data_IF_070040581429
#
_entry.id   IF_070040581429
#
_cell.length_a   1.000
_cell.length_b   1.000
_cell.length_c   1.000
_cell.angle_alpha   90.00
_cell.angle_beta   90.00
_cell.angle_gamma   90.00
#
_symmetry.space_group_name_H-M   'P 1'
#
loop_
_entity.id
_entity.type
_entity.pdbx_description
1 polymer ?
#
# COMPACT_ATOMS: atom_id res chain seq x y z
N UNK A 1 28.16 -1.11 -7.13
CA UNK A 1 26.51 -0.91 -7.04
C UNK A 1 25.76 -0.13 -7.89
N UNK A 2 24.52 -0.63 -8.28
CA UNK A 2 23.96 0.44 -9.18
C UNK A 2 23.27 1.20 -8.64
N UNK A 3 22.76 2.43 -9.24
CA UNK A 3 21.25 3.59 -8.89
C UNK A 3 19.89 2.28 -9.18
N UNK A 4 19.09 2.70 -7.96
CA UNK A 4 17.51 2.34 -8.15
C UNK A 4 16.87 3.56 -9.05
N UNK A 5 16.20 3.05 -9.85
CA UNK A 5 15.13 4.25 -10.92
C UNK A 5 13.96 3.46 -11.03
N UNK A 6 12.75 4.01 -10.72
CA UNK A 6 11.27 3.68 -10.94
C UNK A 6 10.22 4.32 -10.02
N UNK A 7 9.39 3.81 -10.37
CA UNK A 7 8.27 4.37 -9.59
C UNK A 7 7.82 3.65 -8.30
N UNK A 8 7.00 4.42 -6.93
CA UNK A 8 7.18 3.67 -5.74
C UNK A 8 6.43 2.27 -6.06
N UNK A 9 5.64 2.03 -6.89
CA UNK A 9 4.79 0.32 -6.31
C UNK A 9 6.41 -0.18 -7.07
N UNK A 10 6.48 0.28 -8.09
CA UNK A 10 8.43 -0.52 -8.69
C UNK A 10 9.30 -1.06 -7.82
N UNK A 11 9.24 0.09 -7.24
CA UNK A 11 10.53 -0.02 -5.95
C UNK A 11 10.36 -0.74 -4.61
N UNK A 12 8.77 -0.48 -4.04
CA UNK A 12 8.01 -1.30 -3.25
C UNK A 12 7.87 -3.18 -3.44
N UNK A 13 7.64 -3.18 -4.90
CA UNK A 13 7.66 -4.28 -5.82
C UNK A 13 9.22 -5.18 -5.26
N UNK A 14 10.07 -4.24 -5.43
CA UNK A 14 11.52 -4.93 -5.68
C UNK A 14 11.62 -5.16 -4.50
N UNK A 15 11.66 -4.37 -3.73
CA UNK A 15 11.78 -4.38 -1.85
C UNK A 15 11.51 -5.42 -1.26
N UNK A 16 9.51 -5.99 -1.65
CA UNK A 16 9.46 -6.35 -0.90
C UNK A 16 9.72 -8.47 -1.57
N UNK A 17 9.66 -8.34 -2.65
CA UNK A 17 10.49 -9.48 -3.42
C UNK A 17 11.94 -10.13 -2.48
N UNK A 18 12.77 -8.88 -2.15
CA UNK A 18 13.81 -9.40 -1.33
C UNK A 18 13.53 -9.74 -0.19
N UNK A 19 12.64 -9.35 0.67
CA UNK A 19 12.55 -9.45 1.87
C UNK A 19 10.72 -9.75 2.24
N UNK A 20 10.26 -10.77 1.69
CA UNK A 20 8.95 -11.22 1.22
C UNK A 20 8.87 -12.32 2.44
N UNK A 21 10.00 -12.84 3.25
CA UNK A 21 9.36 -13.29 4.22
C UNK A 21 8.82 -12.73 5.94
N UNK A 22 9.81 -11.42 5.96
CA UNK A 22 9.58 -10.27 6.63
C UNK A 22 8.34 -9.39 6.45
N UNK A 23 8.06 -9.72 5.01
CA UNK A 23 7.39 -8.87 5.08
C UNK A 23 5.76 -9.74 4.85
N UNK A 24 5.42 -10.81 5.51
CA UNK A 24 4.62 -11.70 5.68
C UNK A 24 3.70 -12.29 4.61
N UNK A 25 4.81 -12.43 3.50
CA UNK A 25 4.50 -12.92 2.02
C UNK A 25 4.72 -13.80 1.91
N UNK A 26 4.04 -15.12 0.61
CA UNK A 26 4.92 -15.91 -0.16
C UNK A 26 5.66 -15.87 -1.21
N UNK A 27 7.05 -15.80 -1.74
CA UNK A 27 8.49 -15.69 -2.10
C UNK A 27 7.16 -15.46 -3.69
N UNK A 28 6.23 -15.87 -4.08
CA UNK A 28 6.16 -16.15 -5.62
C UNK A 28 4.20 -15.50 -5.27
N UNK A 29 4.14 -14.23 -4.37
CA UNK A 29 2.78 -13.69 -4.33
C UNK A 29 2.37 -13.19 -5.65
N UNK A 30 1.36 -12.86 -5.90
CA UNK A 30 0.97 -12.49 -7.33
C UNK A 30 0.41 -10.94 -7.33
N UNK A 31 0.48 -9.86 -7.92
CA UNK A 31 0.04 -8.45 -7.95
C UNK A 31 -1.18 -8.32 -8.62
N UNK A 32 -2.52 -8.08 -8.21
CA UNK A 32 -3.79 -7.76 -8.22
C UNK A 32 -3.33 -6.51 -9.35
N UNK A 33 -4.32 -6.86 -10.77
CA UNK A 33 -4.45 -5.56 -11.51
C UNK A 33 -5.83 -4.75 -10.78
N UNK A 34 -6.31 -3.75 -11.28
CA UNK A 34 -7.42 -3.30 -10.65
C UNK A 34 -8.69 -4.08 -11.00
N UNK A 35 -8.76 -4.70 -12.55
CA UNK A 35 -9.94 -5.54 -12.54
C UNK A 35 -9.44 -6.93 -11.72
N UNK A 36 -8.68 -7.39 -11.50
CA UNK A 36 -8.35 -8.62 -10.83
C UNK A 36 -8.22 -8.17 -9.69
N UNK A 37 -8.62 -7.07 -8.50
CA UNK A 37 -8.97 -6.39 -7.42
C UNK A 37 -10.49 -6.79 -7.11
N UNK A 38 -11.00 -5.83 -8.72
CA UNK A 38 -12.63 -5.63 -8.17
C UNK A 38 -13.16 -7.13 -8.60
N UNK A 39 -12.50 -7.94 -8.90
CA UNK A 39 -13.30 -9.33 -9.33
C UNK A 39 -13.02 -10.25 -8.01
N UNK A 40 -12.13 -9.93 -7.10
CA UNK A 40 -12.06 -10.39 -6.17
C UNK A 40 -12.92 -10.00 -4.96
N UNK A 41 -12.87 -8.65 -4.84
CA UNK A 41 -13.79 -8.25 -4.02
C UNK A 41 -15.29 -8.55 -4.36
N UNK A 42 -15.85 -8.79 -5.48
CA UNK A 42 -17.12 -9.17 -6.07
C UNK A 42 -17.45 -10.76 -5.81
N UNK A 43 -16.40 -11.33 -5.87
CA UNK A 43 -16.46 -12.86 -5.35
C UNK A 43 -16.62 -12.90 -3.53
N UNK A 44 -15.86 -12.11 -2.85
CA UNK A 44 -15.74 -12.19 -1.30
C UNK A 44 -17.15 -11.57 -1.06
N UNK A 45 -17.88 -10.42 -1.71
CA UNK A 45 -18.82 -9.80 -1.26
C UNK A 45 -20.16 -11.37 -1.53
N UNK A 46 -20.44 -11.51 -2.24
CA UNK A 46 -21.13 -12.56 -2.96
C UNK A 46 -20.94 -13.70 -1.54
N UNK A 47 -19.67 -14.33 -1.53
CA UNK A 47 -19.40 -15.39 0.35
C UNK A 47 -20.22 -14.97 1.00
N UNK A 48 -19.71 -13.28 1.49
CA UNK A 48 -20.62 -12.65 2.98
C UNK A 48 -22.26 -12.20 2.60
N UNK A 49 -22.64 -12.66 1.34
CA UNK A 49 -23.76 -12.39 1.58
C UNK A 49 -24.62 -10.54 1.55
N UNK A 50 -23.09 -10.05 0.73
CA UNK A 50 -23.12 -8.36 1.17
C UNK A 50 -24.24 -8.00 -0.29
N UNK A 51 -25.04 -7.16 0.16
CA UNK A 51 -25.68 -6.14 -0.96
C UNK A 51 -25.20 -5.33 -1.59
N UNK A 52 -24.99 -5.57 -2.73
CA UNK A 52 -24.32 -5.11 -4.19
C UNK A 52 -25.48 -3.66 -4.94
N UNK A 53 -26.20 -3.84 -4.45
CA UNK A 53 -27.40 -2.43 -4.32
C UNK A 53 -26.55 -1.36 -3.48
N UNK A 54 -26.55 -1.83 -1.70
CA UNK A 54 -26.35 -0.78 -0.99
C UNK A 54 -24.84 -0.49 -0.69
N UNK A 55 -23.59 -1.54 -1.25
CA UNK A 55 -22.20 -1.76 -1.06
C UNK A 55 -21.67 -1.52 -2.39
N UNK A 56 -21.95 -0.61 -3.71
CA UNK A 56 -21.22 -1.09 -5.16
C UNK A 56 -19.68 -1.99 -4.83
N UNK A 57 -19.17 -2.90 -5.24
CA UNK A 57 -18.33 -2.90 -5.54
C UNK A 57 -17.19 -2.05 -5.56
N UNK A 58 -17.19 -1.63 -7.04
CA UNK A 58 -16.36 -0.37 -7.71
C UNK A 58 -16.07 0.49 -6.06
N UNK A 59 -17.00 0.88 -5.21
CA UNK A 59 -16.91 1.62 -4.41
C UNK A 59 -16.18 1.20 -3.34
N UNK A 60 -16.53 0.15 -2.98
CA UNK A 60 -15.69 -0.84 -2.06
C UNK A 60 -14.29 -0.79 -2.14
N UNK A 61 -13.91 -0.93 -3.51
CA UNK A 61 -12.64 -0.97 -4.26
C UNK A 61 -12.07 0.21 -4.25
N UNK A 62 -12.30 1.41 -4.26
CA UNK A 62 -12.15 2.98 -3.95
C UNK A 62 -11.74 2.97 -2.32
N UNK A 63 -12.90 3.08 -1.70
CA UNK A 63 -12.15 2.72 -0.38
C UNK A 63 -11.42 1.97 0.17
N UNK A 64 -11.53 0.95 0.27
CA UNK A 64 -10.03 0.04 0.32
C UNK A 64 -9.02 0.31 -0.05
N UNK A 65 -9.05 1.16 -1.41
CA UNK A 65 -7.39 1.36 -1.71
C UNK A 65 -7.10 3.31 -1.15
N UNK A 66 -8.05 3.64 -0.69
CA UNK A 66 -7.95 4.97 0.12
C UNK A 66 -7.48 4.76 1.27
N UNK A 67 -8.11 3.72 1.97
CA UNK A 67 -7.86 3.37 3.13
C UNK A 67 -6.06 3.19 3.32
N UNK A 68 -5.84 2.26 2.32
CA UNK A 68 -4.49 1.67 2.69
C UNK A 68 -3.17 3.08 1.70
N UNK A 69 -4.17 3.97 1.07
CA UNK A 69 -3.09 5.05 0.75
C UNK A 69 -2.79 6.15 1.48
N UNK A 70 -3.61 6.61 2.24
CA UNK A 70 -4.20 6.39 4.12
C UNK A 70 -2.82 6.25 5.40
N UNK A 71 -2.35 4.86 4.45
CA UNK A 71 -1.81 4.16 5.50
C UNK A 71 -2.68 3.36 6.65
N UNK A 72 -3.83 3.23 6.34
CA UNK A 72 -4.95 2.05 7.22
C UNK A 72 -5.21 0.96 6.79
N UNK A 73 -5.03 0.03 8.04
CA UNK A 73 -5.89 -0.94 7.88
C UNK A 73 -6.69 -0.92 8.42
N UNK A 74 -7.40 -2.22 8.21
CA UNK A 74 -8.83 -1.95 8.52
C UNK A 74 -9.42 -2.10 9.47
N UNK A 75 -8.96 -2.08 10.67
CA UNK A 75 -8.37 -2.42 12.04
C UNK A 75 -8.46 -0.71 12.65
N UNK A 76 -7.75 -0.25 11.78
CA UNK A 76 -7.55 1.31 12.44
C UNK A 76 -8.44 2.64 11.67
N UNK A 77 -8.99 2.02 11.07
CA UNK A 77 -10.19 2.99 10.33
C UNK A 77 -11.16 2.73 11.01
N UNK A 78 -11.24 4.05 11.43
CA UNK A 78 -12.46 5.17 12.36
C UNK A 78 -13.91 4.66 11.52
N UNK A 79 -15.13 4.13 12.13
CA UNK A 79 -16.15 4.07 11.69
C UNK A 79 -17.43 4.70 12.26
N UNK A 80 -18.56 5.54 11.80
CA UNK A 80 -19.52 6.37 12.85
C UNK A 80 -20.45 5.77 12.61
N UNK A 81 -21.51 4.86 11.33
CA UNK A 81 -22.43 4.56 11.20
C UNK A 81 -22.34 2.98 10.51
N UNK A 82 -23.78 2.45 10.78
CA UNK A 82 -23.56 1.13 10.12
C UNK A 82 -22.86 0.80 8.41
N UNK A 83 -23.06 1.79 7.84
CA UNK A 83 -22.10 1.72 6.43
C UNK A 83 -21.11 1.80 6.69
N UNK A 84 -20.14 2.89 7.01
CA UNK A 84 -18.73 2.83 7.19
C UNK A 84 -18.54 1.61 8.13
N UNK A 85 -19.04 0.87 9.35
CA UNK A 85 -18.61 -0.21 9.98
C UNK A 85 -18.58 -1.49 8.54
N UNK A 86 -19.72 -1.54 7.70
CA UNK A 86 -19.50 -2.92 6.94
C UNK A 86 -18.78 -2.23 6.17
N UNK A 87 -18.19 -1.72 5.61
CA UNK A 87 -17.00 -1.04 4.69
C UNK A 87 -15.89 -1.53 5.27
N UNK A 88 -15.83 -1.35 6.61
CA UNK A 88 -14.17 -1.72 7.09
C UNK A 88 -14.44 -3.28 7.26
N UNK A 89 -15.50 -4.02 7.83
CA UNK A 89 -15.55 -5.30 7.72
C UNK A 89 -15.00 -5.97 6.40
N UNK A 90 -15.67 -5.54 5.67
CA UNK A 90 -15.65 -6.00 3.82
C UNK A 90 -14.06 -6.24 3.98
N UNK A 91 -13.35 -4.60 3.78
CA UNK A 91 -11.95 -4.32 4.22
C UNK A 91 -11.04 -5.60 4.68
N UNK A 92 -11.63 -5.50 5.88
CA UNK A 92 -10.50 -6.37 6.47
C UNK A 92 -11.02 -7.89 6.10
N UNK A 93 -11.74 -8.39 5.70
CA UNK A 93 -12.61 -9.86 4.91
C UNK A 93 -11.16 -9.92 4.02
N UNK A 94 -11.29 -8.75 3.03
CA UNK A 94 -10.65 -8.77 2.08
C UNK A 94 -9.18 -8.74 2.07
N UNK A 95 -8.77 -8.37 3.16
CA UNK A 95 -6.97 -8.11 3.37
C UNK A 95 -6.93 -9.62 4.03
N UNK A 96 -7.71 -10.27 4.92
CA UNK A 96 -7.65 -12.09 4.95
C UNK A 96 -7.52 -12.61 3.81
N UNK A 97 -8.42 -12.66 2.48
CA UNK A 97 -8.54 -13.29 1.85
C UNK A 97 -7.23 -13.09 1.07
N UNK A 98 -6.77 -11.76 0.67
CA UNK A 98 -5.43 -11.50 -0.18
C UNK A 98 -4.22 -12.21 0.23
N UNK A 99 -4.02 -12.00 1.48
CA UNK A 99 -2.84 -12.69 2.35
C UNK A 99 -3.61 -14.90 2.50
N UNK A 100 -4.27 -15.12 2.65
CA UNK A 100 -4.30 -16.59 2.42
C UNK A 100 -4.23 -17.37 1.22
N UNK A 101 -5.09 -16.13 -0.16
CA UNK A 101 -4.38 -16.53 -1.66
C UNK A 101 -2.77 -16.15 -1.88
N UNK A 102 -2.01 -15.32 -0.88
CA UNK A 102 -0.59 -14.78 -1.38
C UNK A 102 -0.82 -13.31 -2.70
N UNK A 103 -1.52 -12.82 -1.95
CA UNK A 103 -2.19 -11.85 -3.33
C UNK A 103 -1.78 -10.74 -2.80
N UNK A 104 -1.12 -9.45 -3.92
CA UNK A 104 -1.36 -8.01 -3.29
C UNK A 104 -1.52 -6.86 -4.37
N UNK A 105 -2.56 -5.83 -3.90
CA UNK A 105 -3.14 -4.97 -5.01
C UNK A 105 -1.91 -4.13 -4.85
N UNK A 106 -2.35 -2.85 -5.69
CA UNK A 106 -1.07 -1.64 -5.73
C UNK A 106 -1.09 -0.80 -4.94
N UNK A 107 -1.76 -1.01 -3.93
CA UNK A 107 -1.79 -0.28 -2.38
C UNK A 107 -1.28 -0.77 -1.32
N UNK A 108 -1.57 -2.04 -1.28
CA UNK A 108 -0.61 -2.96 -0.99
C UNK A 108 0.79 -3.29 -1.02
N UNK A 109 1.01 -2.79 -1.75
CA UNK A 109 2.55 -2.84 -1.92
C UNK A 109 3.63 -1.85 -1.26
N UNK A 110 3.06 -0.58 -1.22
CA UNK A 110 3.32 0.43 -0.57
C UNK A 110 3.06 -0.02 1.08
N UNK A 111 1.80 -0.01 1.40
CA UNK A 111 1.29 -0.14 2.48
C UNK A 111 2.26 -1.46 3.18
N UNK A 112 2.33 -2.86 2.80
CA UNK A 112 3.23 -3.20 3.93
C UNK A 112 4.61 -3.49 3.49
N UNK A 113 5.07 -2.55 2.35
CA UNK A 113 6.50 -1.98 2.73
C UNK A 113 6.58 -0.83 3.22
N UNK A 114 5.52 -0.14 3.89
CA UNK A 114 6.12 1.00 4.70
C UNK A 114 6.21 0.39 6.29
N UNK A 115 4.85 -0.71 6.22
CA UNK A 115 5.10 -1.77 7.94
C UNK A 115 6.52 -2.42 7.77
N UNK A 116 6.57 -2.97 7.03
CA UNK A 116 7.83 -3.70 6.61
C UNK A 116 9.56 -2.80 7.53
N UNK A 117 9.61 -1.50 6.91
CA UNK A 117 10.36 -0.80 7.52
C UNK A 117 10.32 -0.42 8.58
N UNK A 118 8.93 0.28 8.81
CA UNK A 118 8.41 0.67 10.03
C UNK A 118 9.13 -0.38 11.57
N UNK A 119 8.49 -1.64 11.25
CA UNK A 119 9.47 -2.99 11.99
C UNK A 119 10.49 -3.52 12.01
N UNK A 120 11.00 -3.70 10.82
CA UNK A 120 12.17 -4.06 10.81
C UNK A 120 13.16 -3.29 10.66
N UNK A 121 13.63 -2.47 11.76
CA UNK A 121 14.80 -1.28 11.81
C UNK A 121 16.36 -1.68 10.98
N UNK A 122 16.54 -3.20 11.18
CA UNK A 122 17.58 -3.89 10.28
C UNK A 122 17.75 -3.64 9.12
N UNK A 123 16.47 -3.84 8.42
CA UNK A 123 16.15 -3.45 6.59
C UNK A 123 16.35 -2.22 6.63
N UNK A 124 15.47 -1.42 7.55
CA UNK A 124 15.45 -0.45 7.45
C UNK A 124 16.94 0.72 6.85
N UNK A 125 17.25 0.35 8.01
CA UNK A 125 18.93 0.87 8.85
C UNK A 125 19.87 0.73 7.20
N UNK A 126 19.64 -0.81 6.62
CA UNK A 126 20.30 -1.03 5.61
C UNK A 126 20.39 -0.09 4.17
N UNK A 127 18.45 0.31 4.10
CA UNK A 127 18.45 0.92 3.03
C UNK A 127 18.97 1.89 3.08
N UNK A 128 18.50 2.59 4.18
CA UNK A 128 18.97 4.04 4.93
C UNK A 128 20.75 4.88 4.45
N UNK A 129 21.46 3.38 4.95
CA UNK A 129 22.90 3.64 4.75
C UNK A 129 22.88 3.49 3.17
N UNK A 130 22.38 2.66 2.43
CA UNK A 130 22.91 3.21 0.98
C UNK A 130 22.22 3.68 0.17
N UNK A 131 20.89 4.03 0.69
CA UNK A 131 20.42 5.29 -0.17
C UNK A 131 20.69 6.56 0.47
N UNK A 132 21.82 7.31 0.21
CA UNK A 132 22.30 8.46 0.86
C UNK A 132 21.89 9.84 -0.09
N UNK A 133 21.29 9.75 -1.06
CA UNK A 133 20.66 10.63 -2.15
C UNK A 133 19.21 10.09 -2.14
N UNK A 134 18.01 10.53 -2.01
CA UNK A 134 16.62 10.08 -2.88
C UNK A 134 16.15 11.12 -3.44
N UNK A 135 16.02 11.23 -4.97
CA UNK A 135 15.91 11.93 -5.44
C UNK A 135 14.11 11.88 -6.04
N UNK A 136 12.88 12.65 -5.74
CA UNK A 136 11.44 12.37 -6.02
C UNK A 136 11.06 13.28 -6.97
N UNK A 137 10.29 12.82 -7.81
CA UNK A 137 9.96 13.95 -9.07
C UNK A 137 8.88 14.04 -8.86
N UNK A 138 7.61 14.63 -9.26
CA UNK A 138 6.81 15.02 -9.42
C UNK A 138 5.74 14.85 -7.83
N UNK A 139 6.46 15.60 -7.06
CA UNK A 139 6.44 15.38 -5.28
C UNK A 139 4.67 15.51 -4.98
N UNK A 140 4.12 17.01 -5.99
CA UNK A 140 2.86 17.64 -6.01
C UNK A 140 1.80 16.33 -6.13
N UNK A 141 2.01 15.38 -6.67
CA UNK A 141 1.29 14.13 -6.27
C UNK A 141 1.16 13.26 -5.51
N UNK A 142 2.30 13.19 -4.67
CA UNK A 142 2.93 12.20 -3.58
C UNK A 142 1.29 12.25 -1.87
N UNK A 143 0.75 11.08 -2.07
CA UNK A 143 -0.04 10.23 -1.15
C UNK A 143 0.22 10.61 -0.08
N UNK A 144 -0.57 10.52 1.32
CA UNK A 144 0.47 10.35 2.74
C UNK A 144 0.95 9.11 2.89
N UNK A 145 0.31 8.37 2.31
CA UNK A 145 1.65 6.72 2.86
C UNK A 145 3.03 6.92 1.65
N UNK A 146 2.91 7.50 0.59
CA UNK A 146 3.86 7.66 -0.10
C UNK A 146 4.40 8.69 0.93
N UNK A 147 4.89 9.94 1.09
CA UNK A 147 4.98 10.54 2.25
C UNK A 147 5.47 10.01 3.16
N UNK A 148 4.82 9.42 4.37
CA UNK A 148 5.34 8.33 5.74
C UNK A 148 6.56 7.63 4.78
N UNK A 149 6.38 6.91 3.89
CA UNK A 149 7.34 5.31 3.44
C UNK A 149 8.79 6.24 2.73
N UNK A 150 8.63 7.68 2.35
CA UNK A 150 9.91 8.64 1.86
C UNK A 150 10.60 8.88 3.09
N UNK A 151 9.81 9.75 4.34
CA UNK A 151 10.56 9.91 5.34
C UNK A 151 10.78 8.73 6.31
N UNK A 152 10.62 7.78 5.99
CA UNK A 152 11.11 6.15 7.37
C UNK A 152 12.38 6.17 6.05
N UNK A 153 12.56 5.68 4.98
CA UNK A 153 13.83 5.77 3.90
C UNK A 153 14.55 6.77 3.72
N UNK A 154 14.22 7.51 4.19
CA UNK A 154 15.56 8.87 4.32
C UNK A 154 15.78 9.03 5.44
N UNK A 155 15.29 8.98 6.75
CA UNK A 155 15.96 8.89 7.93
C UNK A 155 16.62 10.58 8.17
N UNK A 156 17.40 10.36 9.42
CA UNK A 156 17.95 11.94 9.52
C UNK A 156 18.98 12.16 9.04
N UNK A 157 19.92 11.58 8.34
CA UNK A 157 21.55 11.82 7.77
C UNK A 157 21.38 11.54 6.32
N UNK A 158 20.00 10.99 5.65
CA UNK A 158 20.21 11.15 4.12
C UNK A 158 19.78 12.60 3.84
N UNK A 159 20.06 12.84 2.34
CA UNK A 159 19.63 13.92 1.11
C UNK A 159 18.71 13.83 0.51
N UNK A 160 17.42 13.86 1.00
CA UNK A 160 16.14 14.07 0.12
C UNK A 160 16.02 15.43 -0.98
N UNK A 161 16.17 15.04 -1.96
CA UNK A 161 15.83 16.24 -3.03
C UNK A 161 14.15 15.90 -3.35
N UNK A 162 13.10 16.81 -3.36
CA UNK A 162 12.01 16.94 -3.71
C UNK A 162 12.03 17.85 -5.01
N UNK A 163 11.38 17.21 -6.26
CA UNK A 163 10.54 18.33 -7.03
C UNK A 163 9.67 18.31 -7.34
N UNK A 164 8.86 19.37 -7.15
CA UNK A 164 7.43 19.63 -7.99
C UNK A 164 6.79 20.65 -8.49
N UNK A 165 5.59 20.70 -8.46
CA UNK A 165 4.86 22.23 -9.23
C UNK A 165 3.54 22.36 -8.52
N UNK A 166 3.06 22.60 -7.52
CA UNK A 166 1.62 22.96 -6.87
C UNK A 166 0.49 23.34 -7.72
N UNK A 167 1.15 23.97 -8.87
CA UNK A 167 -0.02 24.56 -10.51
C UNK A 167 -0.21 23.07 -10.97
N UNK A 168 0.36 22.05 -10.89
CA UNK A 168 -0.05 21.28 -11.81
C UNK A 168 -0.87 20.07 -10.98
N UNK A 169 -1.19 20.13 -9.75
CA UNK A 169 -1.61 18.94 -8.57
C UNK A 169 -3.19 18.87 -9.42
N UNK A 170 -3.42 17.77 -9.39
CA UNK A 170 -4.60 17.01 -10.37
C UNK A 170 -5.83 16.68 -9.25
#
# INVERSE_FOLDING_TARGET
RGMWAGTFHGLCNRLLRAHYREAGLPSTFQILDTGDQLSSIKRLMKLLNVDDEKYPPKQVQGYINSCKEEGLRAHAVEAYDAHSQKLREIYEEYDKQCNREGVADFAELLLRCYELLEREVHIRTHYQQRFQYILVDEFQDTNRLQYLWLKLLAGANNCLFAVGDDDQSI
#
